data_IF_559925910567
#
_entry.id   IF_559925910567
#
_cell.length_a   1.000
_cell.length_b   1.000
_cell.length_c   1.000
_cell.angle_alpha   90.00
_cell.angle_beta   90.00
_cell.angle_gamma   90.00
#
_symmetry.space_group_name_H-M   'P 1'
#
loop_
_entity.id
_entity.type
_entity.pdbx_description
1 polymer ?
#
# COMPACT_ATOMS: atom_id res chain seq x y z
N UNK A 1 2.36 -18.65 -12.82
CA UNK A 1 3.45 -18.66 -11.99
C UNK A 1 2.80 -18.05 -10.72
N UNK A 2 3.43 -18.78 -9.53
CA UNK A 2 2.64 -18.16 -8.36
C UNK A 2 3.67 -17.20 -7.72
N UNK A 3 3.29 -15.70 -7.70
CA UNK A 3 3.55 -14.50 -7.49
C UNK A 3 4.51 -14.94 -5.58
N UNK A 4 5.85 -14.73 -5.67
CA UNK A 4 6.35 -14.14 -4.67
C UNK A 4 6.95 -12.82 -3.95
N UNK A 5 6.04 -12.56 -2.44
CA UNK A 5 6.76 -11.12 -2.24
C UNK A 5 6.94 -11.13 -0.60
N UNK A 6 8.12 -10.34 -0.49
CA UNK A 6 8.36 -9.82 0.63
C UNK A 6 8.21 -8.73 1.22
N UNK A 7 8.15 -8.56 2.47
CA UNK A 7 8.09 -7.17 3.11
C UNK A 7 8.95 -6.71 3.56
N UNK A 8 9.22 -5.17 3.62
CA UNK A 8 10.33 -4.59 4.19
C UNK A 8 10.17 -3.16 4.49
N UNK A 9 10.25 -3.22 6.05
CA UNK A 9 9.96 -1.76 7.01
C UNK A 9 11.44 -0.93 6.36
N UNK A 10 11.17 0.58 5.93
CA UNK A 10 11.82 1.58 5.95
C UNK A 10 12.73 1.50 7.30
N UNK A 11 13.76 1.90 7.12
CA UNK A 11 14.28 2.53 8.73
C UNK A 11 14.43 3.28 9.30
N UNK A 12 14.57 3.98 10.67
CA UNK A 12 14.57 5.37 11.45
C UNK A 12 15.22 6.35 10.48
N UNK A 13 15.37 6.67 9.58
CA UNK A 13 16.66 7.56 9.38
C UNK A 13 16.99 7.72 7.82
N UNK A 14 17.73 8.74 7.15
CA UNK A 14 17.64 9.23 5.82
C UNK A 14 18.97 7.93 5.53
N UNK A 15 19.82 6.86 5.82
CA UNK A 15 20.37 5.92 5.47
C UNK A 15 19.50 4.93 4.36
N UNK A 16 19.84 4.82 3.25
CA UNK A 16 18.96 3.95 2.03
C UNK A 16 19.09 2.83 2.01
N UNK A 17 21.06 2.66 2.95
CA UNK A 17 21.58 0.93 2.99
C UNK A 17 21.13 -0.04 3.42
N UNK A 18 20.11 0.59 4.52
CA UNK A 18 19.15 -0.23 5.59
C UNK A 18 18.15 -0.98 4.34
N UNK A 19 17.74 -0.33 3.36
CA UNK A 19 16.81 -0.92 2.58
C UNK A 19 17.54 -1.91 1.28
N UNK A 20 18.27 -1.56 0.70
CA UNK A 20 19.46 -1.60 -0.33
C UNK A 20 20.13 -2.37 -0.19
N UNK A 21 20.77 -3.10 1.30
CA UNK A 21 21.26 -4.85 1.59
C UNK A 21 20.77 -5.86 2.13
N UNK A 22 18.89 -5.29 2.38
CA UNK A 22 17.74 -6.32 2.65
C UNK A 22 17.22 -6.34 1.23
N UNK A 23 17.30 -6.03 0.99
CA UNK A 23 16.63 -6.02 -0.84
C UNK A 23 17.38 -7.00 -1.16
N UNK A 24 19.00 -6.75 -1.86
CA UNK A 24 19.97 -7.62 -2.12
C UNK A 24 19.86 -8.74 -1.37
N UNK A 25 19.83 -9.48 -0.41
CA UNK A 25 19.95 -10.53 -0.05
C UNK A 25 18.71 -11.18 -0.37
N UNK A 26 17.61 -10.73 -0.59
CA UNK A 26 16.44 -11.04 -1.28
C UNK A 26 16.09 -11.10 -2.63
N UNK A 27 16.48 -10.40 -3.70
CA UNK A 27 16.02 -10.00 -4.69
C UNK A 27 15.76 -11.30 -5.43
N UNK A 28 16.87 -11.81 -5.50
CA UNK A 28 16.64 -13.43 -6.27
C UNK A 28 15.90 -14.64 -5.68
N UNK A 29 14.68 -14.14 -4.50
CA UNK A 29 14.02 -15.09 -4.22
C UNK A 29 12.67 -14.88 -4.24
N UNK A 30 12.38 -13.34 -4.28
CA UNK A 30 11.13 -13.13 -5.10
C UNK A 30 10.98 -12.13 -5.63
N UNK A 31 9.80 -12.16 -6.49
CA UNK A 31 8.88 -11.17 -7.52
C UNK A 31 8.76 -9.62 -7.66
N UNK A 32 8.74 -9.45 -5.92
CA UNK A 32 8.51 -8.05 -5.55
C UNK A 32 8.79 -7.74 -4.22
N UNK A 33 9.43 -6.38 -4.21
CA UNK A 33 9.53 -6.30 -2.00
C UNK A 33 8.56 -5.23 -1.74
N UNK A 34 7.82 -5.75 -0.59
CA UNK A 34 6.44 -4.60 -0.54
C UNK A 34 7.27 -3.74 0.66
N UNK A 35 7.01 -2.21 0.25
CA UNK A 35 7.35 -1.85 1.49
C UNK A 35 6.47 -0.83 2.07
N UNK A 36 6.82 -1.01 3.08
CA UNK A 36 5.53 -0.38 4.60
C UNK A 36 5.44 1.38 4.81
N UNK A 37 4.35 1.63 5.14
CA UNK A 37 4.29 2.97 4.86
C UNK A 37 3.87 3.44 6.47
N UNK A 38 4.80 3.77 7.09
CA UNK A 38 4.95 4.68 8.34
C UNK A 38 4.17 3.57 9.33
N UNK A 39 4.63 2.32 9.64
CA UNK A 39 3.76 0.98 10.10
C UNK A 39 3.64 1.55 11.70
N UNK A 40 2.83 1.17 12.29
CA UNK A 40 1.79 1.50 13.37
C UNK A 40 2.49 2.80 13.97
N UNK A 41 2.27 3.69 12.77
CA UNK A 41 2.43 4.91 13.28
C UNK A 41 3.72 5.85 13.55
N UNK A 42 5.00 4.79 13.64
CA UNK A 42 5.91 5.35 13.72
C UNK A 42 6.91 5.69 12.86
N UNK A 43 7.35 6.89 12.48
CA UNK A 43 7.84 7.42 11.81
C UNK A 43 9.44 6.90 10.69
N UNK A 44 9.06 7.01 9.75
CA UNK A 44 10.28 6.02 8.70
C UNK A 44 10.81 6.55 7.37
N UNK A 45 11.74 6.03 6.87
CA UNK A 45 12.25 6.84 5.52
C UNK A 45 10.51 6.86 4.58
N UNK A 46 10.26 7.64 3.86
CA UNK A 46 8.92 7.41 2.87
C UNK A 46 9.60 6.24 2.30
N UNK A 47 7.92 5.83 2.20
CA UNK A 47 8.17 4.26 1.03
C UNK A 47 7.90 4.40 -0.12
N UNK A 48 7.81 5.89 -0.45
CA UNK A 48 8.10 6.28 -2.10
C UNK A 48 9.33 6.59 -2.42
N UNK A 49 9.99 6.92 -1.42
CA UNK A 49 11.40 7.11 -1.61
C UNK A 49 12.43 5.80 -1.52
N UNK A 50 11.72 5.15 -0.80
CA UNK A 50 12.58 3.43 -0.54
C UNK A 50 12.25 2.44 -1.58
N UNK A 51 10.93 2.56 -2.20
CA UNK A 51 10.67 2.22 -4.00
C UNK A 51 11.16 2.24 -4.26
N UNK A 52 11.73 3.75 -4.58
CA UNK A 52 12.73 4.55 -5.69
C UNK A 52 13.87 3.51 -5.43
N UNK A 53 14.88 3.66 -4.39
CA UNK A 53 15.97 2.76 -4.28
C UNK A 53 15.64 1.85 -4.69
N UNK A 54 14.65 0.72 -4.73
CA UNK A 54 14.30 -0.35 -5.12
C UNK A 54 14.29 -0.47 -6.66
N UNK A 55 13.84 0.49 -7.74
CA UNK A 55 13.46 0.84 -8.60
C UNK A 55 14.97 0.72 -9.08
N UNK A 56 15.68 1.82 -8.88
CA UNK A 56 17.15 1.89 -9.24
C UNK A 56 17.72 0.76 -8.92
N UNK A 57 17.55 -0.56 -8.32
CA UNK A 57 18.40 -1.39 -8.11
C UNK A 57 17.83 -2.95 -8.96
N UNK A 58 16.98 -2.32 -9.93
CA UNK A 58 16.52 -3.16 -11.15
C UNK A 58 15.53 -4.30 -9.72
N UNK A 59 14.78 -3.69 -8.88
CA UNK A 59 13.81 -4.68 -7.90
C UNK A 59 12.29 -4.60 -7.92
N UNK A 60 11.53 -4.78 -8.11
CA UNK A 60 10.14 -4.70 -8.31
C UNK A 60 9.80 -4.45 -6.87
N UNK A 61 8.92 -3.12 -6.72
CA UNK A 61 8.41 -2.52 -5.63
C UNK A 61 7.08 -2.87 -5.56
N UNK A 62 6.69 -2.72 -3.90
CA UNK A 62 4.69 -2.67 -4.04
C UNK A 62 4.67 -1.64 -2.82
N UNK A 63 4.47 -0.48 -3.30
CA UNK A 63 4.48 0.78 -2.91
C UNK A 63 3.13 0.69 -1.61
N UNK A 64 3.24 0.38 -0.96
CA UNK A 64 2.25 0.68 0.89
C UNK A 64 1.89 2.34 0.68
N UNK A 65 0.66 2.94 0.65
CA UNK A 65 0.01 4.17 1.08
C UNK A 65 -0.72 4.04 1.86
N UNK A 66 -0.68 4.78 3.05
CA UNK A 66 -2.09 4.85 3.97
C UNK A 66 -2.44 6.72 3.85
N UNK A 67 -3.87 6.84 3.99
CA UNK A 67 -4.62 7.49 3.92
C UNK A 67 -3.90 8.26 5.33
N UNK A 68 -3.54 7.93 6.16
CA UNK A 68 -3.16 9.22 7.68
C UNK A 68 -2.99 10.16 7.68
N UNK A 69 -1.51 10.00 6.73
CA UNK A 69 -1.07 11.12 7.02
C UNK A 69 -1.12 12.18 5.94
N UNK A 70 -1.78 11.88 5.27
CA UNK A 70 -1.56 12.71 3.60
C UNK A 70 -3.27 13.02 3.20
N UNK A 71 -3.65 14.34 2.42
CA UNK A 71 -5.12 14.63 2.10
C UNK A 71 -4.82 14.42 0.72
N UNK A 72 -6.34 14.23 -0.24
CA UNK A 72 -6.02 13.71 -1.25
C UNK A 72 -5.19 14.42 -2.40
N UNK A 73 -4.73 15.54 -2.39
CA UNK A 73 -3.79 16.35 -3.31
C UNK A 73 -2.79 15.40 -3.01
N UNK A 74 -2.04 15.51 -1.92
CA UNK A 74 -0.73 14.61 -1.59
C UNK A 74 -0.72 12.68 -2.11
N UNK A 75 -1.84 12.64 -1.73
CA UNK A 75 -1.92 11.61 -2.58
C UNK A 75 -1.65 10.83 -3.87
N UNK A 76 -2.71 12.00 -4.59
CA UNK A 76 -2.56 11.37 -6.00
C UNK A 76 -0.92 12.40 -6.57
N UNK A 77 -0.82 13.23 -6.05
CA UNK A 77 0.86 13.54 -5.97
C UNK A 77 1.95 12.95 -6.18
N UNK A 78 2.04 11.45 -4.97
CA UNK A 78 2.89 10.59 -4.84
C UNK A 78 2.14 9.72 -5.64
N UNK A 79 1.07 9.54 -6.40
CA UNK A 79 1.11 7.92 -6.84
C UNK A 79 1.54 8.56 -8.64
N UNK A 80 1.17 10.06 -8.54
CA UNK A 80 2.04 10.55 -10.23
C UNK A 80 3.79 10.57 -9.95
N UNK A 81 3.92 10.35 -8.92
CA UNK A 81 5.50 10.59 -8.43
C UNK A 81 6.18 8.69 -8.65
N UNK A 82 4.88 7.72 -7.84
CA UNK A 82 5.68 6.73 -8.24
C UNK A 82 5.75 6.41 -9.74
N UNK A 83 4.34 6.47 -10.31
CA UNK A 83 4.36 5.97 -11.91
C UNK A 83 5.99 6.87 -12.79
N UNK A 84 6.14 7.75 -11.95
CA UNK A 84 7.13 8.46 -13.02
C UNK A 84 8.64 7.33 -12.69
N UNK A 85 8.85 6.78 -11.55
CA UNK A 85 9.52 6.01 -11.64
C UNK A 85 9.73 4.38 -11.62
N UNK A 86 7.92 3.81 -12.78
CA UNK A 86 7.58 3.06 -12.95
C UNK A 86 7.52 1.76 -11.68
N UNK A 87 6.94 2.39 -11.00
CA UNK A 87 6.72 2.04 -9.91
C UNK A 87 4.71 1.82 -9.80
N UNK A 88 4.37 0.13 -10.07
CA UNK A 88 3.37 0.07 -10.84
C UNK A 88 2.68 -0.59 -10.02
N UNK A 89 3.19 -0.90 -8.67
CA UNK A 89 2.31 -2.06 -8.03
C UNK A 89 1.71 -0.88 -6.27
N UNK A 90 0.57 -0.87 -5.82
CA UNK A 90 0.47 -0.43 -4.88
C UNK A 90 -0.36 -1.24 -3.69
N UNK A 91 0.01 -0.55 -2.79
CA UNK A 91 -0.95 -1.14 -1.78
C UNK A 91 -1.71 -0.17 -0.82
N UNK A 92 -2.89 -0.15 -1.25
CA UNK A 92 -4.22 0.82 -0.29
C UNK A 92 -4.59 0.40 0.79
N UNK A 93 -3.89 1.30 1.76
CA UNK A 93 -4.10 1.15 3.62
C UNK A 93 -4.62 2.38 4.20
N UNK A 94 -5.51 1.98 5.13
CA UNK A 94 -5.82 3.03 6.04
C UNK A 94 -4.90 3.79 6.96
N UNK A 95 -4.02 3.13 7.53
CA UNK A 95 -2.74 3.12 8.23
C UNK A 95 -3.20 2.89 9.84
N UNK A 96 -2.71 2.60 10.87
CA UNK A 96 -2.64 2.42 12.54
C UNK A 96 -2.98 3.87 13.17
N UNK A 97 -3.94 4.64 13.82
CA UNK A 97 -4.12 5.33 14.68
C UNK A 97 -2.73 6.25 14.78
N UNK A 98 -2.71 7.28 15.11
CA UNK A 98 -1.34 8.10 15.44
C UNK A 98 -1.12 7.55 16.78
N UNK A 99 -2.13 7.78 17.76
CA UNK A 99 -2.07 6.93 19.51
C UNK A 99 -0.53 6.26 19.30
N UNK A 100 -0.74 5.02 18.33
CA UNK A 100 -0.47 3.76 18.52
C UNK A 100 1.22 4.04 18.08
N UNK A 101 1.53 5.32 17.58
CA UNK A 101 3.26 5.58 17.53
C UNK A 101 3.84 6.58 18.16
N UNK A 102 5.41 7.11 17.45
CA UNK A 102 6.30 7.88 18.39
C UNK A 102 5.76 9.39 18.18
N UNK A 103 4.59 9.83 17.41
CA UNK A 103 4.33 11.01 17.59
C UNK A 103 2.61 11.32 18.06
N UNK A 104 2.35 10.74 19.22
CA UNK A 104 0.88 10.66 19.17
C UNK A 104 0.30 12.35 18.94
N UNK A 105 0.73 13.27 19.37
CA UNK A 105 0.58 14.83 18.78
C UNK A 105 -0.11 15.06 17.70
N UNK A 106 0.41 14.14 16.92
CA UNK A 106 0.06 14.21 15.01
C UNK A 106 -1.22 13.97 14.83
N UNK A 107 -1.58 14.89 14.19
CA UNK A 107 -3.36 14.98 13.78
C UNK A 107 -3.32 14.35 12.49
N UNK A 108 -4.09 13.20 13.18
CA UNK A 108 -4.84 12.31 11.51
C UNK A 108 -5.16 12.96 10.25
N UNK A 109 -5.12 12.65 8.65
CA UNK A 109 -5.94 13.27 7.93
C UNK A 109 -7.11 12.97 7.41
N UNK A 110 -6.78 11.24 7.27
CA UNK A 110 -7.95 10.97 6.80
C UNK A 110 -9.01 11.48 5.62
N UNK A 111 -8.44 12.19 4.85
CA UNK A 111 -9.16 13.30 3.97
C UNK A 111 -10.72 12.35 3.10
N UNK A 112 -9.38 10.81 2.72
CA UNK A 112 -10.29 9.85 2.20
C UNK A 112 -10.03 8.51 2.83
N UNK A 113 -10.90 8.04 3.10
CA UNK A 113 -10.79 6.43 3.51
C UNK A 113 -9.80 5.29 2.72
N UNK A 114 -10.04 4.28 2.94
CA UNK A 114 -8.68 3.18 1.87
C UNK A 114 -9.52 2.90 0.90
N UNK A 115 -10.75 2.81 0.81
CA UNK A 115 -11.98 2.35 -0.38
C UNK A 115 -11.67 3.62 -1.44
N UNK A 116 -12.01 4.95 -0.71
CA UNK A 116 -11.75 5.69 -1.57
C UNK A 116 -10.56 6.33 -2.00
N UNK A 117 -9.05 5.68 -1.68
CA UNK A 117 -7.89 5.62 -2.46
C UNK A 117 -7.74 4.80 -3.56
N UNK A 118 -8.28 2.91 -3.10
CA UNK A 118 -8.43 2.49 -4.10
C UNK A 118 -9.07 3.37 -5.52
N UNK A 119 -10.77 4.19 -5.53
CA UNK A 119 -11.04 4.00 -6.16
C UNK A 119 -10.38 5.41 -6.95
N UNK A 120 -9.84 6.66 -6.38
CA UNK A 120 -9.12 7.43 -7.09
C UNK A 120 -7.52 6.89 -7.66
N UNK A 121 -7.11 6.02 -7.44
CA UNK A 121 -6.25 5.35 -8.14
C UNK A 121 -6.51 4.78 -9.28
N UNK A 122 -7.49 3.98 -9.44
CA UNK A 122 -8.60 3.93 -10.57
C UNK A 122 -8.80 4.71 -11.31
N UNK A 123 -9.50 5.66 -10.96
CA UNK A 123 -9.93 6.88 -11.62
C UNK A 123 -9.04 7.73 -12.34
N UNK A 124 -7.59 7.72 -11.62
CA UNK A 124 -6.46 8.41 -12.02
C UNK A 124 -5.46 7.50 -13.56
N UNK A 125 -5.95 6.67 -13.41
CA UNK A 125 -5.76 5.29 -14.31
C UNK A 125 -6.60 5.19 -15.52
N UNK A 126 -8.02 4.95 -15.21
CA UNK A 126 -8.63 3.94 -16.05
C UNK A 126 -9.41 5.33 -16.88
N UNK A 127 -9.69 6.28 -16.55
CA UNK A 127 -10.06 7.65 -16.75
C UNK A 127 -9.45 8.93 -17.14
N UNK A 128 -7.94 8.63 -17.20
CA UNK A 128 -7.28 9.21 -16.93
C UNK A 128 -7.28 11.04 -16.90
N UNK A 129 -8.28 11.34 -14.75
CA UNK A 129 -8.71 12.59 -14.55
C UNK A 129 -7.93 12.49 -13.23
N UNK A 130 -7.76 13.35 -12.13
CA UNK A 130 -7.60 13.95 -11.10
C UNK A 130 -8.98 14.00 -11.24
N UNK A 131 -9.09 14.13 -9.15
CA UNK A 131 -10.35 13.80 -8.75
C UNK A 131 -11.22 15.68 -8.95
N UNK A 132 -10.20 16.38 -9.26
CA UNK A 132 -10.99 18.13 -9.49
C UNK A 132 -11.26 17.57 -10.45
N UNK A 133 -11.34 17.06 -11.53
CA UNK A 133 -12.01 16.56 -13.29
C UNK A 133 -10.61 17.25 -14.03
N UNK A 134 -10.10 17.40 -14.05
CA UNK A 134 -9.10 18.03 -14.97
C UNK A 134 -8.11 16.53 -15.15
N UNK A 135 -7.79 16.42 -16.56
CA UNK A 135 -6.95 15.54 -17.55
C UNK A 135 -6.04 15.31 -17.34
N UNK A 136 -5.37 14.19 -16.72
CA UNK A 136 -3.21 13.65 -16.79
C UNK A 136 -3.05 13.30 -18.20
N UNK A 137 -1.96 14.24 -18.40
CA UNK A 137 -1.48 14.03 -19.72
C UNK A 137 -0.36 12.71 -20.10
N UNK A 138 -0.35 11.78 -18.57
CA UNK A 138 0.24 10.34 -18.39
C UNK A 138 -0.62 9.76 -17.57
N UNK A 139 -1.32 8.98 -18.01
CA UNK A 139 -1.95 8.53 -16.56
C UNK A 139 -1.44 7.18 -15.96
N UNK A 140 -1.26 7.05 -14.52
CA UNK A 140 -0.31 5.92 -13.67
C UNK A 140 -1.28 4.79 -14.14
N UNK A 141 -0.12 3.86 -14.48
CA UNK A 141 -0.19 2.56 -14.83
C UNK A 141 -0.20 1.74 -13.37
N UNK A 142 -1.22 1.54 -12.65
CA UNK A 142 -0.98 0.71 -11.75
C UNK A 142 -2.01 -0.38 -11.63
N UNK A 143 -1.09 -1.46 -10.45
CA UNK A 143 -1.88 -2.65 -10.08
C UNK A 143 -2.00 -2.10 -8.84
N UNK A 144 -3.44 -2.40 -8.47
CA UNK A 144 -3.68 -2.15 -7.19
C UNK A 144 -4.46 -3.00 -5.89
N UNK A 145 -4.16 -2.65 -4.82
CA UNK A 145 -3.97 -4.32 -4.05
C UNK A 145 -4.59 -3.36 -2.65
N UNK A 146 -5.12 -4.41 -1.63
CA UNK A 146 -5.52 -3.47 -0.36
C UNK A 146 -5.55 -4.66 0.64
N UNK A 147 -5.03 -4.60 1.88
CA UNK A 147 -5.40 -5.15 3.33
C UNK A 147 -6.48 -6.21 3.47
N UNK A 148 -6.91 -7.11 3.68
CA UNK A 148 -7.59 -7.84 4.30
C UNK A 148 -7.33 -8.74 5.67
N UNK A 149 -7.88 -8.68 6.65
CA UNK A 149 -7.56 -9.21 7.64
C UNK A 149 -8.67 -10.22 8.17
N UNK A 150 -8.52 -11.79 8.03
CA UNK A 150 -9.53 -12.51 8.03
C UNK A 150 -9.66 -13.13 9.45
N UNK A 151 -9.07 -12.56 10.19
CA UNK A 151 -8.87 -12.79 11.67
C UNK A 151 -9.55 -12.40 12.84
N UNK A 152 -9.39 -10.56 12.33
CA UNK A 152 -9.87 -9.79 13.30
C UNK A 152 -11.84 -9.81 13.81
N UNK A 153 -12.00 -9.32 15.12
CA UNK A 153 -13.69 -8.66 15.20
C UNK A 153 -13.72 -8.11 15.14
N UNK A 154 -15.31 -7.73 14.86
CA UNK A 154 -16.48 -9.06 14.46
C UNK A 154 -15.95 -9.70 12.86
N UNK A 155 -16.10 -11.08 12.96
CA UNK A 155 -16.00 -12.08 11.64
C UNK A 155 -16.76 -11.33 10.65
N UNK A 156 -17.79 -11.52 11.14
CA UNK A 156 -19.17 -11.43 9.91
C UNK A 156 -19.08 -10.15 9.25
N UNK A 157 -18.53 -9.16 9.31
CA UNK A 157 -17.80 -7.73 8.79
C UNK A 157 -16.87 -8.02 7.93
N UNK A 158 -15.95 -8.88 7.96
CA UNK A 158 -14.66 -9.03 7.31
C UNK A 158 -14.94 -9.24 5.67
N UNK A 159 -16.04 -10.36 5.41
CA UNK A 159 -16.17 -10.33 4.01
C UNK A 159 -17.14 -9.59 3.68
N UNK A 160 -18.04 -9.01 3.93
CA UNK A 160 -18.64 -7.78 3.55
C UNK A 160 -17.88 -6.77 3.60
N UNK A 161 -16.68 -6.40 4.03
CA UNK A 161 -15.75 -5.36 4.04
C UNK A 161 -14.78 -5.23 3.05
N UNK A 162 -14.43 -6.68 2.50
CA UNK A 162 -13.67 -7.22 1.41
C UNK A 162 -14.11 -7.04 0.45
N UNK A 163 -15.52 -7.12 0.17
CA UNK A 163 -16.73 -7.44 -1.24
C UNK A 163 -16.02 -5.51 -1.33
N UNK A 164 -16.78 -4.40 -0.42
CA UNK A 164 -16.64 -3.03 -0.82
C UNK A 164 -15.16 -2.61 -1.62
N UNK A 165 -14.21 -3.60 -0.71
CA UNK A 165 -12.80 -3.29 -1.81
C UNK A 165 -12.43 -4.01 -2.82
N UNK A 166 -13.15 -4.95 -3.25
CA UNK A 166 -13.43 -5.40 -4.81
C UNK A 166 -14.18 -4.67 -5.37
N UNK A 167 -15.66 -4.43 -5.09
CA UNK A 167 -16.15 -3.41 -6.09
C UNK A 167 -15.36 -2.09 -6.12
N UNK A 168 -14.49 -1.82 -5.35
CA UNK A 168 -13.87 -0.52 -5.27
C UNK A 168 -13.02 -0.81 -6.62
N UNK A 169 -12.61 -2.24 -7.15
CA UNK A 169 -11.93 -2.01 -8.01
C UNK A 169 -10.19 -2.81 -7.77
N UNK A 170 -10.21 -3.50 -6.58
CA UNK A 170 -8.84 -3.98 -6.10
C UNK A 170 -8.52 -4.87 -7.31
N UNK A 171 -7.54 -5.49 -7.41
CA UNK A 171 -6.67 -6.69 -8.03
C UNK A 171 -5.99 -7.42 -7.39
N UNK A 172 -5.63 -7.48 -6.24
CA UNK A 172 -4.85 -8.62 -5.44
C UNK A 172 -4.75 -7.99 -3.92
N UNK A 173 -5.36 -8.90 -3.14
CA UNK A 173 -5.25 -8.62 -1.69
C UNK A 173 -4.24 -8.93 -0.83
N UNK A 174 -3.75 -8.33 -0.03
CA UNK A 174 -2.96 -8.93 0.78
C UNK A 174 -3.36 -8.97 2.55
N UNK A 175 -3.56 -10.55 2.59
CA UNK A 175 -4.42 -10.21 3.89
C UNK A 175 -2.96 -10.69 4.81
N UNK A 176 -3.66 -10.42 6.66
CA UNK A 176 -2.35 -10.21 7.83
C UNK A 176 -1.81 -12.05 7.69
N UNK A 177 -0.88 -12.39 8.49
CA UNK A 177 -0.28 -13.44 8.54
C UNK A 177 -1.62 -14.78 8.96
N UNK A 178 -1.07 -16.03 8.05
CA UNK A 178 -2.03 -17.08 8.71
C UNK A 178 -1.63 -17.79 8.98
N UNK A 179 -2.15 -18.23 10.12
CA UNK A 179 -1.51 -19.08 12.03
C UNK A 179 -3.11 -19.50 12.25
N UNK A 180 -3.76 -20.21 12.09
CA UNK A 180 -4.88 -20.17 11.88
C UNK A 180 -5.88 -20.68 10.89
N UNK A 181 -5.27 -21.98 10.52
CA UNK A 181 -6.12 -22.15 9.15
C UNK A 181 -7.53 -22.68 8.97
N UNK A 182 -8.04 -23.00 10.19
CA UNK A 182 -9.47 -23.50 10.28
C UNK A 182 -10.02 -22.00 10.07
N UNK A 183 -10.13 -21.15 10.98
CA UNK A 183 -10.43 -19.81 10.51
C UNK A 183 -10.16 -18.65 9.40
N UNK A 184 -9.41 -19.40 8.79
CA UNK A 184 -8.88 -18.89 7.23
C UNK A 184 -10.00 -19.56 6.19
N UNK A 185 -10.16 -20.86 6.26
CA UNK A 185 -10.78 -21.81 5.50
C UNK A 185 -12.48 -21.18 5.35
N UNK A 186 -13.01 -21.18 6.92
CA UNK A 186 -13.84 -20.55 7.28
C UNK A 186 -14.28 -19.09 6.38
N UNK A 187 -13.32 -18.03 7.02
CA UNK A 187 -13.87 -16.64 5.76
C UNK A 187 -13.02 -16.64 4.27
N UNK A 188 -12.92 -18.01 3.91
CA UNK A 188 -12.77 -18.11 2.26
C UNK A 188 -13.86 -18.94 1.70
N UNK A 189 -14.85 -19.42 2.46
CA UNK A 189 -16.07 -19.99 2.15
C UNK A 189 -17.05 -19.18 2.35
N UNK A 190 -16.62 -18.01 2.11
CA UNK A 190 -18.10 -16.53 2.39
C UNK A 190 -17.71 -16.05 1.21
#
# INVERSE_FOLDING_TARGET
HLAVTSECGPPRGSDPEAITKKAEMIKDHVDAINITDNQTSVIRLSSLASCIHLKLMGVEAILQMVVRDRNRIALQSDILGAASFDINNILCRAGDHQQFGDSAQGQNVFDIDSMQLIQTVRHMRDEGKFLGGDDIKRPPQMFVGAAANPFADPFEIRTPRLAKKIAAGVEFIQTQCIYNLDKFELWMQQ
#
